data_IF_387944770401
#
_entry.id   IF_387944770401
#
_cell.length_a   1.000
_cell.length_b   1.000
_cell.length_c   1.000
_cell.angle_alpha   90.00
_cell.angle_beta   90.00
_cell.angle_gamma   90.00
#
_symmetry.space_group_name_H-M   'P 1'
#
loop_
_entity.id
_entity.type
_entity.pdbx_description
1 polymer ?
#
# COMPACT_ATOMS: atom_id res chain seq x y z
N UNK A 1 13.21 -10.56 -15.70
CA UNK A 1 12.20 -11.52 -14.68
C UNK A 1 10.94 -11.50 -14.83
N UNK A 2 10.63 -12.50 -13.85
CA UNK A 2 8.83 -12.09 -14.06
C UNK A 2 8.70 -11.05 -12.82
N UNK A 3 7.37 -10.62 -13.15
CA UNK A 3 6.96 -9.81 -12.57
C UNK A 3 6.50 -10.55 -10.84
N UNK A 4 6.24 -9.49 -10.11
CA UNK A 4 6.32 -9.78 -8.34
C UNK A 4 4.97 -10.35 -8.35
N UNK A 5 3.72 -9.21 -8.95
CA UNK A 5 2.45 -9.28 -9.05
C UNK A 5 2.27 -9.27 -10.69
N UNK A 6 0.90 -10.25 -11.32
CA UNK A 6 0.25 -9.86 -12.42
C UNK A 6 -1.05 -10.22 -11.92
N UNK A 7 -1.75 -9.10 -12.67
CA UNK A 7 -3.06 -9.03 -12.51
C UNK A 7 -3.46 -9.03 -13.91
N UNK A 8 -4.43 -10.45 -14.11
CA UNK A 8 -5.08 -10.27 -15.64
C UNK A 8 -6.48 -10.33 -16.13
N UNK A 9 -7.35 -9.53 -16.37
CA UNK A 9 -8.29 -9.48 -16.81
C UNK A 9 -9.30 -9.58 -16.01
N UNK A 10 -8.73 -9.30 -14.78
CA UNK A 10 -9.80 -9.03 -13.40
C UNK A 10 -11.02 -8.22 -13.63
N UNK A 11 -12.18 -9.15 -13.34
CA UNK A 11 -13.99 -8.58 -12.99
C UNK A 11 -14.46 -8.82 -11.98
N UNK A 12 -14.97 -7.75 -11.62
CA UNK A 12 -15.63 -7.73 -10.16
C UNK A 12 -16.83 -6.94 -10.34
N UNK A 13 -17.59 -7.79 -9.74
CA UNK A 13 -19.65 -7.25 -9.69
C UNK A 13 -20.00 -7.30 -8.62
N UNK A 14 -21.42 -6.94 -8.70
CA UNK A 14 -21.96 -6.96 -7.48
C UNK A 14 -23.44 -7.43 -7.65
N UNK A 15 -23.84 -8.46 -7.25
CA UNK A 15 -25.14 -9.27 -7.80
C UNK A 15 -24.78 -9.53 -9.20
N UNK A 16 -26.07 -9.13 -10.02
CA UNK A 16 -26.59 -9.34 -11.38
C UNK A 16 -26.41 -8.07 -12.01
N UNK A 17 -25.49 -7.00 -11.57
CA UNK A 17 -25.41 -5.70 -12.13
C UNK A 17 -24.06 -5.76 -13.21
N UNK A 18 -23.85 -4.70 -13.68
CA UNK A 18 -22.59 -4.71 -14.55
C UNK A 18 -21.87 -4.81 -13.90
N UNK A 19 -20.10 -5.46 -14.21
CA UNK A 19 -18.84 -4.98 -13.56
C UNK A 19 -18.35 -3.69 -13.18
N UNK A 20 -18.07 -3.42 -11.90
CA UNK A 20 -17.46 -2.46 -11.57
C UNK A 20 -16.40 -2.63 -11.63
N UNK A 21 -15.67 -3.84 -12.00
CA UNK A 21 -14.29 -3.43 -12.57
C UNK A 21 -14.07 -4.61 -13.70
N UNK A 22 -13.69 -4.33 -14.53
CA UNK A 22 -14.12 -4.74 -15.99
C UNK A 22 -12.53 -5.04 -16.56
N UNK A 23 -12.31 -6.22 -17.10
CA UNK A 23 -10.96 -6.30 -17.74
C UNK A 23 -9.77 -5.54 -17.21
N UNK A 24 -9.76 -5.40 -16.07
CA UNK A 24 -8.03 -5.15 -15.54
C UNK A 24 -6.81 -5.46 -15.30
N UNK A 25 -5.71 -5.27 -16.07
CA UNK A 25 -4.83 -5.95 -16.15
C UNK A 25 -3.31 -4.90 -15.70
N UNK A 26 -2.78 -5.63 -14.83
CA UNK A 26 -1.40 -4.86 -14.43
C UNK A 26 -0.28 -5.90 -13.83
N UNK A 27 0.80 -4.87 -14.10
CA UNK A 27 1.54 -5.95 -13.19
C UNK A 27 2.74 -5.22 -12.84
N UNK A 28 3.61 -5.85 -11.52
CA UNK A 28 4.48 -5.36 -10.78
C UNK A 28 5.68 -6.03 -10.42
N UNK A 29 6.66 -4.97 -10.60
CA UNK A 29 8.04 -5.44 -10.45
C UNK A 29 8.45 -5.53 -8.48
N UNK A 30 9.13 -6.68 -8.02
CA UNK A 30 9.95 -6.11 -7.40
C UNK A 30 10.86 -4.79 -6.62
N UNK A 31 10.38 -3.92 -6.00
CA UNK A 31 11.29 -3.02 -5.35
C UNK A 31 10.59 -1.66 -6.45
N UNK A 32 9.56 -2.10 -7.07
CA UNK A 32 8.37 -1.06 -8.20
C UNK A 32 7.39 -0.34 -7.29
N UNK A 33 7.49 0.43 -7.79
CA UNK A 33 6.19 1.63 -7.38
C UNK A 33 5.03 1.19 -8.33
N UNK A 34 4.07 0.72 -8.10
CA UNK A 34 2.93 0.78 -9.09
C UNK A 34 2.06 2.13 -8.66
N UNK A 35 1.21 3.18 -9.47
CA UNK A 35 -0.10 3.68 -9.08
C UNK A 35 -0.98 3.79 -9.43
N UNK A 36 -2.11 3.65 -9.04
CA UNK A 36 -3.27 3.29 -9.05
C UNK A 36 -4.22 4.89 -9.49
N UNK A 37 -4.31 5.46 -10.21
CA UNK A 37 -5.18 6.70 -9.95
C UNK A 37 -6.51 6.95 -10.85
N UNK A 38 -7.11 7.49 -10.46
CA UNK A 38 -8.13 7.83 -11.30
C UNK A 38 -9.48 8.36 -10.13
N UNK A 39 -10.89 8.79 -10.53
CA UNK A 39 -11.94 9.52 -9.94
C UNK A 39 -12.42 8.38 -9.15
N UNK A 40 -12.59 9.17 -7.77
CA UNK A 40 -13.59 8.14 -7.01
C UNK A 40 -14.54 7.16 -7.44
N UNK A 41 -14.59 6.00 -6.80
CA UNK A 41 -15.37 4.79 -7.90
C UNK A 41 -14.80 4.29 -8.79
N UNK A 42 -13.61 4.48 -9.28
CA UNK A 42 -13.04 4.27 -10.89
C UNK A 42 -12.71 2.38 -10.61
N UNK A 43 -12.42 1.95 -9.36
CA UNK A 43 -12.64 0.86 -9.43
C UNK A 43 -10.97 0.00 -8.36
N UNK A 44 -10.01 1.06 -7.85
CA UNK A 44 -8.91 0.90 -7.58
C UNK A 44 -9.16 0.09 -6.33
N UNK A 45 -9.70 0.83 -5.45
CA UNK A 45 -9.61 -0.13 -3.85
C UNK A 45 -9.99 -1.48 -4.42
N UNK A 46 -10.96 -1.90 -4.69
CA UNK A 46 -11.80 -3.20 -5.31
C UNK A 46 -10.50 -4.01 -6.29
N UNK A 47 -10.05 -3.45 -6.86
CA UNK A 47 -8.73 -4.13 -7.59
C UNK A 47 -7.84 -4.63 -6.74
N UNK A 48 -6.98 -3.51 -5.60
CA UNK A 48 -6.28 -3.57 -4.89
C UNK A 48 -7.09 -4.94 -3.62
N UNK A 49 -7.89 -4.61 -3.27
CA UNK A 49 -8.46 -5.78 -2.12
C UNK A 49 -8.77 -6.89 -3.04
N UNK A 50 -9.36 -7.23 -3.84
CA UNK A 50 -8.68 -8.55 -4.42
C UNK A 50 -7.85 -9.17 -4.53
N UNK A 51 -6.56 -8.69 -4.52
CA UNK A 51 -5.08 -9.19 -4.32
C UNK A 51 -4.88 -9.96 -3.00
N UNK A 52 -6.32 -9.55 -2.09
CA UNK A 52 -5.65 -10.35 -0.87
C UNK A 52 -7.42 -10.92 -0.38
N UNK A 53 -8.09 -11.10 -2.04
CA UNK A 53 -9.23 -11.37 -1.35
C UNK A 53 -9.78 -10.53 -0.31
N UNK A 54 -9.98 -9.46 -0.15
CA UNK A 54 -10.53 -8.99 0.94
C UNK A 54 -11.92 -7.86 0.44
N UNK A 55 -12.61 -8.26 -0.77
CA UNK A 55 -13.90 -7.72 -1.19
C UNK A 55 -14.58 -7.56 -0.17
N UNK A 56 -15.65 -6.51 -0.24
CA UNK A 56 -17.36 -6.65 0.79
C UNK A 56 -17.97 -8.44 0.11
N UNK A 57 -18.52 -8.49 1.02
CA UNK A 57 -19.37 -9.93 0.92
C UNK A 57 -20.27 -9.48 -0.19
N UNK A 58 -20.67 -8.44 -0.76
CA UNK A 58 -22.09 -8.26 -1.67
C UNK A 58 -21.40 -8.12 -3.26
N UNK A 59 -19.57 -8.25 -2.95
CA UNK A 59 -18.99 -8.15 -4.11
C UNK A 59 -18.40 -9.85 -4.93
N UNK A 60 -18.71 -9.65 -6.08
CA UNK A 60 -18.65 -11.03 -6.60
C UNK A 60 -17.80 -10.83 -7.67
N UNK A 61 -16.15 -12.38 -7.45
CA UNK A 61 -14.63 -11.93 -8.68
C UNK A 61 -15.35 -12.34 -10.32
N UNK A 62 -15.49 -12.31 -11.26
CA UNK A 62 -16.68 -13.04 -12.28
C UNK A 62 -15.58 -13.19 -13.17
N UNK A 63 -13.88 -13.09 -12.97
CA UNK A 63 -13.24 -13.07 -14.25
C UNK A 63 -12.04 -12.60 -13.95
N UNK A 64 -10.88 -13.32 -14.43
CA UNK A 64 -9.18 -13.02 -14.50
C UNK A 64 -8.63 -13.56 -13.61
N UNK A 65 -7.18 -13.60 -13.67
CA UNK A 65 -6.52 -14.47 -12.45
C UNK A 65 -5.09 -13.19 -11.65
N UNK A 66 -4.88 -13.42 -10.67
CA UNK A 66 -3.76 -12.54 -9.67
C UNK A 66 -2.49 -13.53 -9.66
N UNK A 67 -1.39 -13.21 -10.22
CA UNK A 67 -0.54 -14.31 -9.54
C UNK A 67 0.43 -13.42 -8.81
N UNK A 68 0.94 -14.20 -7.80
CA UNK A 68 1.90 -13.75 -7.07
C UNK A 68 3.44 -14.76 -7.26
N UNK A 69 4.67 -14.16 -7.39
CA UNK A 69 5.51 -14.84 -7.76
C UNK A 69 6.22 -14.06 -6.82
N UNK A 70 6.41 -14.55 -5.60
CA UNK A 70 7.12 -13.97 -4.59
C UNK A 70 7.82 -15.06 -4.30
N UNK A 71 8.95 -15.11 -2.93
CA UNK A 71 10.21 -15.79 -2.49
C UNK A 71 10.21 -17.33 -2.46
N UNK A 72 8.87 -17.82 -2.40
CA UNK A 72 7.94 -19.03 -2.10
C UNK A 72 8.00 -19.75 -3.68
N UNK A 73 7.93 -19.15 -4.52
CA UNK A 73 7.48 -19.36 -5.66
C UNK A 73 6.17 -18.41 -6.49
N UNK A 74 5.53 -18.91 -7.62
CA UNK A 74 4.20 -18.93 -8.30
C UNK A 74 3.26 -18.89 -8.03
N UNK A 75 2.19 -18.12 -7.34
CA UNK A 75 0.46 -19.00 -7.15
C UNK A 75 -0.31 -18.49 -7.72
N UNK A 76 -1.65 -18.66 -7.93
CA UNK A 76 -2.35 -17.72 -8.13
C UNK A 76 -3.48 -17.40 -7.07
N UNK A 77 -3.21 -16.44 -6.48
CA UNK A 77 -3.89 -15.82 -5.21
C UNK A 77 -5.46 -16.20 -4.81
N UNK A 78 -6.45 -16.10 -6.54
CA UNK A 78 -7.55 -16.43 -6.54
C UNK A 78 -8.39 -17.92 -6.00
N UNK A 79 -7.02 -18.70 -6.54
CA UNK A 79 -7.37 -20.42 -6.44
C UNK A 79 -6.80 -20.90 -5.09
N UNK A 80 -6.01 -20.57 -4.07
CA UNK A 80 -5.74 -20.87 -3.21
C UNK A 80 -6.47 -20.98 -2.28
N UNK A 81 -6.27 -21.96 -1.39
CA UNK A 81 -7.39 -22.54 -0.08
C UNK A 81 -7.05 -21.33 1.10
N UNK A 82 -7.72 -20.95 1.26
CA UNK A 82 -8.55 -20.07 2.54
C UNK A 82 -6.85 -19.97 3.35
N UNK A 83 -6.83 -21.29 3.98
CA UNK A 83 -5.67 -21.62 4.92
C UNK A 83 -4.37 -20.45 4.40
N UNK A 84 -3.83 -21.05 2.87
CA UNK A 84 -3.08 -20.83 2.40
C UNK A 84 -3.17 -19.12 2.39
N UNK A 85 -4.06 -18.64 1.77
CA UNK A 85 -4.49 -17.35 1.06
C UNK A 85 -4.14 -16.51 3.29
N UNK A 86 -4.49 -16.59 4.27
CA UNK A 86 -3.92 -16.34 5.60
C UNK A 86 -2.80 -16.09 5.54
N UNK A 87 -2.02 -17.57 5.37
CA UNK A 87 -0.44 -17.22 5.66
C UNK A 87 0.04 -16.38 4.71
N UNK A 88 -0.20 -15.84 3.41
CA UNK A 88 -0.05 -14.56 2.87
C UNK A 88 -0.31 -13.11 3.39
N UNK A 89 -1.51 -13.59 3.89
CA UNK A 89 -2.25 -11.96 4.50
C UNK A 89 -1.27 -11.44 5.73
N UNK A 90 -0.80 -10.68 5.31
CA UNK A 90 0.28 -9.82 6.56
C UNK A 90 1.46 -10.24 6.81
N UNK A 91 1.40 -11.27 5.98
CA UNK A 91 3.26 -11.87 5.95
C UNK A 91 4.41 -11.07 4.60
N UNK A 92 3.69 -11.93 3.66
CA UNK A 92 4.47 -11.83 2.34
C UNK A 92 3.29 -10.47 1.52
N UNK A 93 2.05 -10.59 1.72
CA UNK A 93 1.34 -9.34 0.89
C UNK A 93 0.82 -9.00 2.33
N UNK A 94 1.00 -7.69 2.16
CA UNK A 94 0.30 -6.39 3.39
C UNK A 94 -0.19 -5.57 2.76
N UNK A 95 -1.51 -4.14 3.46
CA UNK A 95 -2.28 -3.43 3.36
C UNK A 95 -2.27 -1.98 3.75
N UNK A 96 -1.75 -1.51 3.74
CA UNK A 96 -2.80 -0.04 4.76
C UNK A 96 -3.72 0.48 4.00
N UNK A 97 -4.84 0.14 5.19
CA UNK A 97 -6.24 1.17 4.51
C UNK A 97 -5.96 2.52 4.77
N UNK A 98 -6.98 2.78 3.75
CA UNK A 98 -7.31 4.38 3.86
C UNK A 98 -7.52 5.03 5.06
N UNK A 99 -8.86 4.32 6.61
CA UNK A 99 -8.59 4.98 7.44
C UNK A 99 -8.34 4.15 8.61
N UNK A 100 -6.98 4.71 9.13
CA UNK A 100 -6.31 4.12 10.72
C UNK A 100 -7.07 3.41 11.44
N UNK A 101 -8.20 4.61 11.38
CA UNK A 101 -9.33 3.83 13.15
C UNK A 101 -10.04 2.83 12.26
N UNK A 102 -10.08 2.30 11.83
CA UNK A 102 -10.38 1.36 11.34
C UNK A 102 -9.74 -0.40 11.17
N UNK A 103 -8.52 0.07 10.80
CA UNK A 103 -7.28 -0.79 11.03
C UNK A 103 -7.11 -1.27 12.50
N UNK A 104 -6.92 -0.27 13.68
CA UNK A 104 -6.70 -0.24 14.84
C UNK A 104 -7.70 -0.51 15.41
N UNK A 105 -7.34 -1.47 16.68
CA UNK A 105 -8.88 -1.70 17.69
C UNK A 105 -8.77 -0.84 18.76
N UNK A 106 -9.66 -0.32 19.12
CA UNK A 106 -9.59 0.72 19.77
C UNK A 106 -9.45 0.64 21.63
N UNK A 107 -9.67 -0.98 21.43
CA UNK A 107 -9.60 -2.12 22.58
C UNK A 107 -7.83 -2.50 23.17
N UNK A 108 -7.48 -2.32 21.85
CA UNK A 108 -6.21 -3.21 22.45
C UNK A 108 -5.07 -1.84 22.49
N UNK A 109 -3.84 -2.69 22.93
CA UNK A 109 -2.71 -1.51 23.00
C UNK A 109 -2.13 -2.01 21.40
N UNK A 110 -1.13 -0.32 20.76
CA UNK A 110 -0.80 -0.64 19.89
C UNK A 110 0.06 -1.54 19.46
N UNK A 111 1.03 -1.34 20.46
CA UNK A 111 2.38 -2.73 20.59
C UNK A 111 1.90 -4.36 20.51
N UNK A 112 0.83 -4.68 21.47
CA UNK A 112 0.31 -5.90 21.12
C UNK A 112 -0.55 -6.62 19.97
N UNK A 113 -1.28 -5.22 19.28
CA UNK A 113 -1.68 -5.39 17.71
C UNK A 113 -0.66 -5.39 16.82
N UNK A 114 0.43 -4.89 16.89
CA UNK A 114 1.55 -5.01 15.99
C UNK A 114 2.47 -6.52 16.31
N UNK A 115 2.64 -6.63 17.63
CA UNK A 115 3.34 -8.05 17.80
C UNK A 115 2.54 -9.36 17.52
N UNK A 116 0.81 -8.81 17.42
CA UNK A 116 0.76 -10.16 17.32
C UNK A 116 0.54 -10.71 15.53
N UNK A 117 1.01 -9.82 14.61
CA UNK A 117 1.04 -10.30 13.09
C UNK A 117 2.67 -11.34 13.25
N UNK A 118 3.39 -10.69 13.91
CA UNK A 118 4.83 -11.58 14.38
C UNK A 118 4.65 -12.96 14.96
N UNK A 119 3.50 -13.20 15.65
CA UNK A 119 3.29 -14.10 16.78
C UNK A 119 2.49 -14.99 15.44
N UNK A 120 1.79 -14.40 15.09
CA UNK A 120 0.55 -15.45 14.01
C UNK A 120 1.42 -16.24 13.16
N UNK A 121 2.21 -15.24 12.53
CA UNK A 121 2.88 -15.18 11.17
C UNK A 121 4.35 -15.62 11.11
N UNK A 122 5.02 -15.90 12.10
CA UNK A 122 6.73 -15.56 12.27
C UNK A 122 6.41 -16.73 13.64
N UNK A 123 5.64 -17.09 14.19
CA UNK A 123 5.36 -18.03 15.70
C UNK A 123 6.40 -17.05 16.83
N UNK A 124 7.01 -16.10 16.40
CA UNK A 124 7.71 -15.67 17.82
C UNK A 124 7.38 -15.43 18.57
N UNK A 125 8.29 -15.55 20.22
CA UNK A 125 8.00 -15.83 21.47
C UNK A 125 7.55 -14.45 21.96
N UNK A 126 6.69 -13.81 23.11
CA UNK A 126 6.44 -12.75 23.53
C UNK A 126 7.53 -11.49 23.50
N UNK A 127 8.96 -12.24 23.92
CA UNK A 127 9.82 -10.85 24.29
C UNK A 127 10.53 -10.73 22.73
N UNK A 128 10.91 -12.07 22.23
CA UNK A 128 11.56 -11.01 20.58
C UNK A 128 10.63 -10.23 19.73
N UNK A 129 9.36 -10.87 19.97
CA UNK A 129 8.36 -10.04 19.40
C UNK A 129 7.93 -8.57 19.47
N UNK A 130 8.28 -8.70 20.84
CA UNK A 130 8.11 -7.26 21.62
C UNK A 130 9.69 -6.52 21.23
N UNK A 131 11.03 -6.95 21.21
CA UNK A 131 12.32 -6.04 20.54
C UNK A 131 11.71 -5.92 19.22
N UNK A 132 11.52 -6.95 18.27
CA UNK A 132 11.36 -6.20 16.95
C UNK A 132 10.03 -5.25 16.22
N UNK A 133 9.12 -5.03 17.47
CA UNK A 133 7.84 -4.27 17.24
C UNK A 133 8.72 -2.86 18.06
N UNK A 134 9.52 -2.44 19.16
CA UNK A 134 10.04 -1.48 19.26
C UNK A 134 11.24 -1.11 18.21
N UNK A 135 12.03 -1.36 17.85
CA UNK A 135 12.35 -1.27 16.80
C UNK A 135 11.96 -0.68 15.17
N UNK A 136 10.62 -1.76 14.98
CA UNK A 136 10.45 -0.80 14.05
C UNK A 136 8.93 -0.06 14.81
N UNK A 137 8.62 0.42 15.66
CA UNK A 137 8.27 1.57 16.23
C UNK A 137 8.79 2.94 16.29
N UNK A 138 10.33 2.29 16.08
CA UNK A 138 11.53 3.53 16.19
C UNK A 138 11.92 3.87 14.31
N UNK A 139 11.69 2.90 13.63
CA UNK A 139 11.93 3.09 12.42
C UNK A 139 10.70 4.00 11.54
N UNK A 140 9.56 4.05 12.03
CA UNK A 140 8.49 4.48 11.86
C UNK A 140 8.54 6.38 12.21
N UNK A 141 9.56 6.20 13.33
CA UNK A 141 9.75 7.88 13.64
C UNK A 141 9.03 7.93 15.41
N UNK A 142 8.84 7.26 15.77
CA UNK A 142 8.08 6.82 17.28
C UNK A 142 8.91 7.40 18.35
N UNK A 143 8.92 8.84 18.81
CA UNK A 143 10.54 9.24 19.62
C UNK A 143 10.37 8.03 20.92
N UNK A 144 9.32 7.73 21.82
CA UNK A 144 9.71 6.68 22.18
C UNK A 144 8.73 5.98 22.24
N UNK A 145 9.42 4.50 21.61
CA UNK A 145 8.55 3.66 21.14
C UNK A 145 7.83 2.66 22.33
N UNK A 146 8.39 2.62 23.66
CA UNK A 146 8.22 1.82 24.65
C UNK A 146 6.22 2.53 25.22
N UNK A 147 6.42 3.85 24.92
CA UNK A 147 5.51 4.86 25.27
C UNK A 147 4.26 4.61 24.32
N UNK A 148 5.01 4.52 22.86
CA UNK A 148 3.53 4.07 21.64
C UNK A 148 3.15 2.41 21.75
N UNK A 149 4.00 1.59 22.32
CA UNK A 149 4.11 0.14 22.59
C UNK A 149 2.85 0.10 24.08
N UNK A 150 2.73 1.21 24.93
CA UNK A 150 1.72 0.62 26.06
C UNK A 150 0.44 1.55 25.29
N UNK A 151 0.15 2.63 24.44
CA UNK A 151 -0.54 3.25 24.51
C UNK A 151 -1.84 3.14 23.43
N UNK A 152 -3.10 3.63 23.74
CA UNK A 152 -4.19 2.88 22.46
C UNK A 152 -4.29 3.79 21.37
N UNK A 153 -5.01 3.29 20.38
CA UNK A 153 -5.32 4.30 19.20
C UNK A 153 -5.95 5.49 19.67
N UNK A 154 -6.44 5.64 20.31
CA UNK A 154 -7.32 7.18 21.03
C UNK A 154 -6.73 7.98 21.31
N UNK A 155 -5.37 7.30 21.59
CA UNK A 155 -4.41 7.96 22.56
C UNK A 155 -3.41 8.81 21.52
N UNK A 156 -3.51 8.93 20.08
CA UNK A 156 -2.54 9.01 19.23
C UNK A 156 -3.40 10.08 18.49
N UNK A 157 -2.65 11.43 17.69
CA UNK A 157 -2.43 11.95 16.82
C UNK A 157 -2.75 10.91 15.64
N UNK A 158 -3.67 11.93 14.59
CA UNK A 158 -3.60 11.06 12.97
C UNK A 158 -2.24 10.57 12.53
N UNK A 159 -1.44 11.23 12.63
CA UNK A 159 0.03 10.70 11.62
C UNK A 159 0.47 9.70 12.90
N UNK A 160 0.30 9.50 14.22
CA UNK A 160 0.69 8.92 15.10
C UNK A 160 0.34 7.24 14.34
N UNK A 161 -1.10 7.57 14.26
CA UNK A 161 -2.20 6.00 14.29
C UNK A 161 -1.81 5.80 12.45
N UNK A 162 -1.50 6.81 11.21
CA UNK A 162 -0.55 6.38 10.60
C UNK A 162 0.75 5.44 10.54
N UNK A 163 1.36 6.10 11.47
CA UNK A 163 2.76 5.27 11.85
C UNK A 163 2.41 4.02 12.39
N UNK A 164 1.67 4.00 13.34
CA UNK A 164 1.39 2.81 13.72
C UNK A 164 0.86 1.87 12.81
N UNK A 165 -0.22 1.95 12.01
CA UNK A 165 -0.50 1.47 11.05
C UNK A 165 0.66 0.60 10.01
N UNK A 166 1.20 1.69 9.50
CA UNK A 166 2.63 0.98 8.85
C UNK A 166 3.64 0.25 9.41
N UNK A 167 3.79 0.33 10.77
CA UNK A 167 4.36 -0.46 11.26
C UNK A 167 3.77 -1.65 11.72
N UNK A 168 2.69 -2.06 11.95
CA UNK A 168 1.81 -3.16 11.59
C UNK A 168 2.04 -3.72 10.26
N UNK A 169 2.19 -2.67 9.14
CA UNK A 169 1.90 -3.71 7.79
C UNK A 169 3.33 -4.09 7.71
N UNK A 170 4.53 -3.55 8.08
CA UNK A 170 5.73 -3.69 8.01
C UNK A 170 6.60 -4.21 8.74
N UNK A 171 6.08 -4.89 9.69
CA UNK A 171 7.25 -5.70 10.50
C UNK A 171 7.13 -6.88 10.65
N UNK A 172 6.46 -7.69 9.52
CA UNK A 172 6.82 -8.70 8.67
C UNK A 172 7.54 -8.81 7.98
N UNK A 173 8.18 -7.46 7.21
CA UNK A 173 9.12 -7.35 6.24
C UNK A 173 8.28 -7.89 5.01
N UNK A 174 6.64 -7.68 4.55
CA UNK A 174 6.29 -8.16 3.19
C UNK A 174 7.01 -7.87 2.01
N UNK A 175 6.63 -9.07 1.03
CA UNK A 175 7.39 -8.20 0.02
C UNK A 175 6.63 -8.19 -1.36
N UNK A 176 5.11 -7.50 -0.94
CA UNK A 176 4.65 -6.65 -1.38
C UNK A 176 3.84 -5.58 -0.44
N UNK A 177 3.90 -4.29 -0.68
CA UNK A 177 2.82 -3.58 -0.12
C UNK A 177 1.61 -2.85 -0.56
N UNK A 178 1.20 -3.00 -0.54
CA UNK A 178 -0.46 -2.25 -1.16
C UNK A 178 -0.85 -1.09 0.11
N UNK A 179 -1.10 0.37 -0.66
CA UNK A 179 -1.19 1.36 0.20
C UNK A 179 -2.34 2.16 -0.51
N UNK A 180 -3.33 1.69 0.44
CA UNK A 180 -4.32 2.32 -0.37
C UNK A 180 -4.39 3.48 0.14
N UNK A 181 -4.92 4.82 -0.36
CA UNK A 181 -4.92 6.40 -0.09
C UNK A 181 -4.10 5.76 1.50
N UNK A 182 -2.93 6.42 1.69
CA UNK A 182 -2.27 5.96 2.63
C UNK A 182 -2.23 7.61 3.75
N UNK A 183 -2.34 8.20 2.70
CA UNK A 183 -2.34 9.70 3.43
C UNK A 183 -3.45 10.73 3.41
N UNK A 184 -4.60 10.56 3.23
CA UNK A 184 -5.84 10.60 3.41
C UNK A 184 -6.20 11.19 4.31
N UNK A 185 -6.34 12.84 4.61
CA UNK A 185 -6.88 12.77 5.63
C UNK A 185 -5.49 13.61 6.71
N UNK A 186 -4.43 13.89 6.45
CA UNK A 186 -3.12 14.06 6.54
C UNK A 186 -2.93 15.66 6.33
N UNK A 187 -2.27 16.25 7.13
CA UNK A 187 -1.63 17.80 6.32
C UNK A 187 -0.40 17.40 5.55
N UNK A 188 -0.10 18.49 4.87
CA UNK A 188 0.79 17.94 3.83
C UNK A 188 2.61 17.67 4.58
N UNK A 189 2.56 18.35 5.78
CA UNK A 189 3.92 17.82 6.22
C UNK A 189 3.71 16.65 7.11
N UNK A 190 2.71 16.37 6.94
CA UNK A 190 2.81 14.88 7.59
C UNK A 190 2.47 13.84 6.60
N UNK A 191 2.05 14.23 5.19
CA UNK A 191 1.76 13.62 3.93
C UNK A 191 3.55 13.27 3.48
N UNK A 192 3.97 14.12 3.33
CA UNK A 192 5.49 13.73 2.88
C UNK A 192 6.31 13.35 3.40
N UNK A 193 5.97 13.03 5.17
CA UNK A 193 6.89 12.50 5.95
C UNK A 193 6.39 10.65 5.98
N UNK A 194 5.43 10.35 5.66
CA UNK A 194 4.52 9.46 5.29
C UNK A 194 4.37 8.30 4.32
N UNK A 195 5.16 9.59 3.75
CA UNK A 195 5.72 8.84 1.62
C UNK A 195 6.74 8.99 1.95
N UNK A 196 7.96 9.50 2.91
CA UNK A 196 9.39 8.81 2.02
C UNK A 196 9.84 7.82 3.46
N UNK A 197 8.57 7.61 4.64
CA UNK A 197 8.97 6.32 5.67
C UNK A 197 8.61 5.40 4.38
N UNK A 198 7.73 5.50 4.04
CA UNK A 198 7.30 4.08 2.71
C UNK A 198 8.37 3.66 1.93
N UNK A 199 8.83 4.94 1.23
CA UNK A 199 9.71 5.16 0.57
C UNK A 199 11.27 4.29 0.99
N UNK A 200 12.09 4.86 2.11
CA UNK A 200 12.94 4.02 3.41
C UNK A 200 12.84 2.73 3.17
N UNK A 201 11.40 1.98 3.89
CA UNK A 201 11.35 1.16 4.28
C UNK A 201 11.40 0.25 2.95
N UNK A 202 10.33 0.70 1.34
CA UNK A 202 11.20 0.03 0.04
C UNK A 202 12.29 -0.33 0.18
N UNK A 203 12.74 0.94 0.15
CA UNK A 203 14.72 0.89 -0.52
C UNK A 203 15.77 0.17 0.83
N UNK A 204 15.03 -0.28 1.78
CA UNK A 204 15.86 -1.08 3.17
C UNK A 204 15.15 -2.78 2.18
N UNK A 205 14.38 -2.94 2.22
CA UNK A 205 13.73 -4.58 1.98
C UNK A 205 13.58 -4.39 0.31
N UNK A 206 13.45 -3.73 -0.20
CA UNK A 206 13.17 -4.44 -1.97
C UNK A 206 12.04 -4.77 -2.17
N UNK A 207 10.55 -4.65 -1.38
CA UNK A 207 9.76 -4.70 -1.48
C UNK A 207 8.72 -4.19 -2.77
N UNK A 208 7.92 -4.69 -3.66
CA UNK A 208 6.62 -3.81 -4.38
C UNK A 208 5.87 -3.00 -3.53
N UNK A 209 5.34 -2.04 -4.13
CA UNK A 209 4.29 -1.16 -3.34
C UNK A 209 3.17 -0.54 -4.60
N UNK A 210 2.04 -0.75 -4.24
CA UNK A 210 0.83 -0.57 -5.29
C UNK A 210 0.48 0.66 -4.05
N UNK A 211 0.40 1.76 -5.28
CA UNK A 211 0.19 2.89 -4.26
C UNK A 211 -0.81 3.28 -4.98
N UNK A 212 -2.31 3.27 -4.76
CA UNK A 212 -3.80 4.35 -4.71
C UNK A 212 -3.53 5.60 -4.38
N UNK A 213 -3.99 6.20 -5.30
CA UNK A 213 -3.87 8.05 -4.85
C UNK A 213 -4.66 8.68 -5.52
N UNK A 214 -5.32 9.76 -5.57
CA UNK A 214 -5.69 10.90 -6.45
C UNK A 214 -4.71 11.80 -6.58
N UNK A 215 -3.42 12.29 -5.56
CA UNK A 215 -3.02 13.20 -5.67
C UNK A 215 -1.33 12.47 -6.71
N UNK A 216 -1.72 13.35 -8.25
CA UNK A 216 -0.25 13.37 -8.87
C UNK A 216 0.57 13.69 -8.52
N UNK A 217 1.16 14.68 -7.58
CA UNK A 217 1.97 14.98 -6.92
C UNK A 217 2.86 14.09 -6.34
N UNK A 218 2.14 12.93 -5.34
CA UNK A 218 2.12 11.56 -5.06
C UNK A 218 2.83 10.90 -5.75
N UNK A 219 2.25 10.39 -7.26
CA UNK A 219 2.37 9.64 -8.43
C UNK A 219 3.75 10.08 -8.78
N UNK A 220 4.26 11.96 -8.66
CA UNK A 220 5.49 11.88 -9.56
C UNK A 220 6.60 11.72 -8.84
N UNK A 221 6.48 11.62 -7.65
CA UNK A 221 7.18 11.77 -6.22
C UNK A 221 7.91 10.51 -5.89
N UNK A 222 6.84 9.16 -6.06
CA UNK A 222 6.88 8.27 -5.40
C UNK A 222 6.59 7.05 -6.70
N UNK A 223 6.04 7.16 -8.05
CA UNK A 223 5.44 5.78 -8.84
C UNK A 223 6.56 5.81 -10.11
N UNK A 224 6.94 4.60 -10.50
CA UNK A 224 7.86 4.67 -11.70
C UNK A 224 6.88 4.25 -12.73
N UNK A 225 6.08 3.33 -12.26
CA UNK A 225 4.71 3.05 -13.20
C UNK A 225 3.29 3.14 -12.69
N UNK A 226 2.34 4.32 -13.82
CA UNK A 226 0.99 4.55 -13.51
C UNK A 226 0.01 3.50 -14.42
N UNK A 227 -1.16 3.20 -13.76
CA UNK A 227 -2.33 3.00 -14.37
C UNK A 227 -3.29 4.01 -14.32
N UNK A 228 -3.73 4.32 -14.88
CA UNK A 228 -4.82 5.47 -14.76
C UNK A 228 -6.08 5.06 -15.22
N UNK A 229 -7.12 4.77 -14.16
CA UNK A 229 -8.87 3.95 -13.99
C UNK A 229 -9.99 4.82 -14.30
N UNK A 230 -10.47 4.45 -14.94
CA UNK A 230 -11.79 5.16 -15.30
C UNK A 230 -12.96 4.04 -15.29
N UNK A 231 -14.40 4.00 -14.35
CA UNK A 231 -15.40 3.27 -14.60
C UNK A 231 -15.33 1.76 -14.18
N UNK A 232 -14.14 1.71 -14.15
CA UNK A 232 -13.21 -0.17 -13.42
C UNK A 232 -12.80 -0.71 -14.67
N UNK A 233 -12.10 0.46 -15.45
CA UNK A 233 -11.29 -0.04 -16.80
C UNK A 233 -10.19 0.84 -17.19
N UNK A 234 -9.19 0.27 -17.15
CA UNK A 234 -7.94 0.96 -17.35
C UNK A 234 -7.99 1.73 -18.70
N UNK A 235 -7.80 2.95 -18.96
CA UNK A 235 -7.57 4.28 -19.47
C UNK A 235 -6.38 4.38 -20.62
N UNK A 236 -5.13 4.03 -19.91
CA UNK A 236 -4.13 4.22 -19.65
C UNK A 236 -3.15 3.81 -18.59
N UNK A 237 -1.66 3.43 -19.44
CA UNK A 237 -0.76 2.65 -18.35
C UNK A 237 0.64 3.02 -18.84
N UNK A 238 1.24 3.49 -18.31
CA UNK A 238 2.74 3.58 -18.80
C UNK A 238 4.02 3.85 -17.66
N UNK A 239 5.28 4.22 -18.24
CA UNK A 239 6.02 4.91 -17.11
C UNK A 239 5.13 5.89 -16.60
N UNK A 240 5.68 6.45 -15.34
CA UNK A 240 4.91 7.37 -14.35
C UNK A 240 5.21 9.01 -15.28
N UNK A 241 6.50 9.30 -15.34
CA UNK A 241 7.14 10.91 -16.05
C UNK A 241 6.57 10.96 -17.01
N UNK A 242 6.58 10.00 -18.21
CA UNK A 242 5.43 9.67 -19.32
C UNK A 242 4.00 10.07 -19.82
N UNK A 243 3.58 9.10 -18.57
CA UNK A 243 2.45 9.32 -18.71
C UNK A 243 1.90 11.09 -17.73
N UNK A 244 2.57 11.51 -16.97
CA UNK A 244 2.09 12.83 -16.55
C UNK A 244 2.57 13.95 -17.51
N UNK A 245 3.57 13.90 -18.12
CA UNK A 245 4.15 14.80 -18.93
C UNK A 245 3.39 14.68 -20.09
N UNK A 246 3.21 13.69 -20.87
CA UNK A 246 2.12 14.37 -22.09
C UNK A 246 1.43 12.68 -22.01
N UNK A 247 0.06 12.81 -21.41
CA UNK A 247 -0.58 11.97 -21.57
C UNK A 247 -1.50 11.60 -23.27
N UNK A 248 -1.68 10.32 -23.41
CA UNK A 248 -1.71 9.76 -24.59
C UNK A 248 -3.82 9.58 -24.55
N UNK A 249 -4.25 8.85 -23.49
CA UNK A 249 -5.59 9.36 -23.30
C UNK A 249 -6.53 10.55 -22.87
N UNK A 250 -7.29 10.75 -23.77
CA UNK A 250 -8.23 12.06 -23.78
C UNK A 250 -8.84 11.89 -22.18
N UNK A 251 -8.77 11.35 -21.47
CA UNK A 251 -9.45 10.94 -19.86
C UNK A 251 -8.46 11.06 -19.07
N UNK A 252 -7.33 10.86 -19.48
CA UNK A 252 -6.11 10.89 -18.56
C UNK A 252 -5.48 12.65 -18.35
N UNK A 253 -5.39 13.23 -19.72
CA UNK A 253 -5.28 14.38 -19.99
C UNK A 253 -6.20 15.40 -19.45
N UNK A 254 -7.37 15.02 -19.05
CA UNK A 254 -8.95 15.95 -18.47
C UNK A 254 -8.65 15.36 -17.13
N UNK A 255 -8.32 14.33 -16.47
CA UNK A 255 -7.90 14.06 -15.23
C UNK A 255 -7.18 15.04 -14.59
N UNK A 256 -6.11 14.98 -15.49
CA UNK A 256 -4.44 15.30 -14.76
C UNK A 256 -4.69 17.45 -14.75
N UNK A 257 -5.32 17.69 -16.11
CA UNK A 257 -5.86 19.18 -16.22
C UNK A 257 -6.87 19.85 -14.80
N UNK A 258 -7.48 18.50 -14.49
CA UNK A 258 -8.39 18.95 -13.05
C UNK A 258 -7.97 18.95 -11.81
N UNK A 259 -6.78 18.29 -11.96
CA UNK A 259 -6.02 18.40 -10.39
C UNK A 259 -4.75 19.12 -9.96
N UNK A 260 -5.07 20.00 -9.09
CA UNK A 260 -4.47 20.89 -8.44
C UNK A 260 -2.74 20.56 -8.87
N UNK A 261 -1.67 20.98 -9.38
CA UNK A 261 0.09 20.49 -9.52
C UNK A 261 0.37 21.02 -8.54
N UNK A 262 0.60 20.01 -7.51
CA UNK A 262 1.63 20.64 -6.50
C UNK A 262 2.94 20.57 -7.03
N UNK A 263 3.64 21.79 -6.95
CA UNK A 263 5.33 21.55 -7.45
C UNK A 263 5.90 20.29 -6.46
N UNK A 264 6.89 19.54 -7.47
CA UNK A 264 7.52 18.73 -6.84
C UNK A 264 8.47 19.09 -5.51
N UNK A 265 8.47 18.52 -4.15
CA UNK A 265 8.80 18.59 -3.30
C UNK A 265 10.24 18.62 -3.93
N UNK A 266 11.47 19.48 -3.81
CA UNK A 266 12.82 19.19 -4.03
C UNK A 266 13.54 17.97 -3.07
N UNK A 267 14.22 17.19 -3.54
CA UNK A 267 14.52 16.11 -2.93
C UNK A 267 15.29 16.75 -1.55
N UNK A 268 14.92 16.32 -0.48
CA UNK A 268 16.21 16.38 0.59
C UNK A 268 17.57 16.55 0.22
N UNK A 269 18.43 17.26 0.52
CA UNK A 269 19.52 17.42 0.19
C UNK A 269 20.45 16.62 0.63
N UNK A 270 21.42 15.35 0.46
CA UNK A 270 21.90 14.53 1.39
C UNK A 270 22.57 14.87 2.37
N UNK A 271 22.68 14.78 3.69
CA UNK A 271 22.80 15.34 4.81
C UNK A 271 24.61 15.15 4.67
N UNK A 272 24.80 16.54 4.92
CA UNK A 272 26.38 17.23 4.87
C UNK A 272 27.35 16.03 6.03
N UNK A 273 28.47 15.66 5.81
CA UNK A 273 29.27 14.39 6.55
C UNK A 273 29.46 15.33 7.47
N UNK A 274 29.28 14.57 9.24
CA UNK A 274 29.61 15.48 10.55
C UNK A 274 31.72 15.85 10.28
N UNK A 275 31.80 17.00 10.81
CA UNK A 275 33.19 16.85 10.71
C UNK A 275 34.05 15.43 11.81
N UNK A 276 34.83 15.31 11.38
CA UNK A 276 35.33 14.13 12.27
C UNK A 276 36.13 15.29 13.64
N UNK A 277 35.89 15.08 14.72
CA UNK A 277 37.04 15.11 16.00
C UNK A 277 37.54 14.62 16.23
#
# INVERSE_FOLDING_TARGET
MAPLLEVNDLSIGFGNGPSVVDGVSFALNAGETLALVGESGSGKTLSCRSVLRLLPDAAQMRGGSIRFNGAEGAVNLLSLPEKKMRAIRGDRISMIFQEPMRSLSPLHRLGDQVAEVLRLHRNMGRRAAKRAVLEQFEKVGFVDPMRAWKSYPFEMSGGMRQRAMIAMAMVAKPELLIADEPTTALDVTTQAQVLGLIRSLQAETGMGVILVTHDLGVVANMAQRVVVMNKGRVMERGDAQEVLGSPAHPYTAKLFAAAPMIPAVAAPAPASPKPAD
#
